data_IF_643295756106
#
_entry.id   IF_643295756106
#
_cell.length_a   1.000
_cell.length_b   1.000
_cell.length_c   1.000
_cell.angle_alpha   90.00
_cell.angle_beta   90.00
_cell.angle_gamma   90.00
#
_symmetry.space_group_name_H-M   'P 1'
#
loop_
_entity.id
_entity.type
_entity.pdbx_description
1 polymer ?
#
# COMPACT_ATOMS: atom_id res chain seq x y z
N UNK A 1 19.80 -13.19 -14.14
CA UNK A 1 19.36 -11.61 -14.40
C UNK A 1 17.75 -11.43 -14.93
N UNK A 2 16.92 -11.89 -13.97
CA UNK A 2 15.53 -12.10 -14.63
C UNK A 2 15.00 -10.40 -14.71
N UNK A 3 14.27 -10.74 -16.51
CA UNK A 3 13.81 -9.78 -16.68
C UNK A 3 12.78 -8.69 -16.33
N UNK A 4 13.16 -7.66 -16.57
CA UNK A 4 12.23 -6.51 -15.67
C UNK A 4 10.99 -6.35 -16.39
N UNK A 5 10.47 -7.04 -17.52
CA UNK A 5 9.29 -6.86 -18.60
C UNK A 5 9.09 -8.30 -19.16
N UNK A 6 7.70 -8.80 -18.51
CA UNK A 6 7.27 -10.00 -19.03
C UNK A 6 6.19 -10.33 -17.86
N UNK A 7 4.90 -10.27 -18.01
CA UNK A 7 4.28 -10.05 -19.12
C UNK A 7 2.93 -9.25 -19.25
N UNK A 8 2.28 -8.64 -19.89
CA UNK A 8 0.98 -7.83 -19.36
C UNK A 8 0.52 -7.29 -18.23
N UNK A 9 1.31 -6.04 -17.81
CA UNK A 9 1.08 -4.84 -16.91
C UNK A 9 -0.24 -4.15 -17.71
N UNK A 10 -1.43 -4.90 -17.41
CA UNK A 10 -2.62 -4.02 -17.28
C UNK A 10 -2.39 -2.35 -17.00
N UNK A 11 -2.13 -1.45 -17.75
CA UNK A 11 -2.59 -0.19 -17.40
C UNK A 11 -4.19 -0.26 -17.11
N UNK A 12 -4.45 -0.08 -15.52
CA UNK A 12 -5.35 0.27 -15.09
C UNK A 12 -7.08 0.17 -15.94
N UNK A 13 -7.66 -0.48 -15.89
CA UNK A 13 -8.77 0.00 -16.16
C UNK A 13 -9.90 0.54 -15.50
N UNK A 14 -9.74 1.17 -14.19
CA UNK A 14 -9.83 2.07 -13.26
C UNK A 14 -9.26 3.43 -12.60
N UNK A 15 -9.22 4.65 -12.68
CA UNK A 15 -7.97 5.23 -11.91
C UNK A 15 -9.17 5.19 -10.72
N UNK A 16 -8.18 4.67 -9.99
CA UNK A 16 -7.97 4.53 -8.05
C UNK A 16 -7.96 6.09 -7.02
N UNK A 17 -8.45 6.72 -6.48
CA UNK A 17 -8.21 7.81 -5.39
C UNK A 17 -7.43 7.12 -4.16
N UNK A 18 -6.77 7.95 -3.72
CA UNK A 18 -5.82 7.84 -2.35
C UNK A 18 -6.00 9.38 -1.96
N UNK A 19 -6.53 9.27 -0.77
CA UNK A 19 -6.85 10.19 0.54
C UNK A 19 -5.59 11.00 0.39
N UNK A 20 -5.46 12.19 0.42
CA UNK A 20 -4.11 12.95 1.14
C UNK A 20 -4.58 13.52 2.63
N UNK A 21 -4.11 13.54 3.02
CA UNK A 21 -4.23 14.98 3.94
C UNK A 21 -3.49 16.10 3.69
N UNK A 22 -4.58 17.30 3.69
CA UNK A 22 -3.74 18.43 3.14
C UNK A 22 -3.09 19.24 4.61
N UNK A 23 -1.83 19.39 4.23
CA UNK A 23 -1.10 19.79 5.76
C UNK A 23 -0.68 21.27 5.23
N UNK A 24 -1.46 21.52 4.07
CA UNK A 24 -1.15 23.09 3.85
C UNK A 24 -1.71 24.15 4.31
N UNK A 25 -0.55 25.25 5.59
CA UNK A 25 -1.42 26.48 5.85
C UNK A 25 -2.12 27.53 4.43
N UNK A 26 -1.62 27.40 3.05
CA UNK A 26 -1.35 28.47 2.30
C UNK A 26 -1.81 28.27 0.82
N UNK A 27 -3.19 26.72 0.47
CA UNK A 27 -3.60 26.55 -0.51
C UNK A 27 -5.12 26.87 -0.53
N UNK A 28 -5.80 26.87 -1.15
CA UNK A 28 -7.63 27.24 -0.52
C UNK A 28 -8.17 25.45 -0.57
N UNK A 29 -7.12 24.34 -0.48
CA UNK A 29 -7.86 22.81 -0.03
C UNK A 29 -7.93 23.35 1.73
N UNK A 30 -9.00 22.97 1.16
CA UNK A 30 -9.61 23.02 3.13
C UNK A 30 -8.93 22.37 4.00
N UNK A 31 -8.59 22.52 5.35
CA UNK A 31 -8.68 21.58 6.62
C UNK A 31 -9.38 20.23 6.31
N UNK A 32 -8.24 19.57 5.89
CA UNK A 32 -9.14 18.28 5.64
C UNK A 32 -8.24 16.87 4.65
N UNK A 33 -8.88 15.82 4.27
CA UNK A 33 -8.75 15.11 3.47
C UNK A 33 -9.09 14.93 2.22
N UNK A 34 -8.28 15.15 1.13
CA UNK A 34 -8.73 15.39 -0.36
C UNK A 34 -8.27 13.84 -1.29
N UNK A 35 -9.29 14.05 -2.09
CA UNK A 35 -9.34 12.92 -3.11
C UNK A 35 -8.31 12.69 -4.41
N UNK A 36 -6.99 12.41 -4.49
CA UNK A 36 -6.14 12.70 -5.95
C UNK A 36 -5.74 11.01 -6.84
N UNK A 37 -6.66 11.28 -8.22
CA UNK A 37 -6.26 10.07 -8.50
C UNK A 37 -5.32 9.68 -8.56
N UNK A 38 -4.72 8.58 -8.71
CA UNK A 38 -3.33 7.84 -8.97
C UNK A 38 -3.28 6.67 -9.78
N UNK A 39 -2.12 6.48 -10.21
CA UNK A 39 -1.86 5.28 -10.82
C UNK A 39 -1.65 3.95 -10.00
N UNK A 40 -2.34 2.85 -10.27
CA UNK A 40 -1.77 1.87 -9.42
C UNK A 40 -1.48 0.42 -10.62
N UNK A 41 -0.90 -0.12 -9.96
CA UNK A 41 -0.56 -1.65 -10.57
C UNK A 41 -1.39 -2.54 -9.50
N UNK A 42 -2.72 -3.64 -10.18
CA UNK A 42 -3.58 -4.13 -9.68
C UNK A 42 -2.91 -5.68 -9.28
N UNK A 43 -2.54 -5.59 -8.14
CA UNK A 43 -1.68 -7.05 -8.07
C UNK A 43 -2.38 -8.52 -7.48
N UNK A 44 -3.95 -7.85 -7.05
CA UNK A 44 -5.10 -8.77 -7.28
C UNK A 44 -6.28 -7.98 -7.04
N UNK A 45 -7.19 -8.77 -7.60
CA UNK A 45 -8.55 -8.22 -7.45
C UNK A 45 -9.40 -9.55 -6.64
N UNK A 46 -10.24 -8.95 -5.79
CA UNK A 46 -10.71 -10.70 -5.12
C UNK A 46 -12.28 -10.04 -5.39
N UNK A 47 -13.11 -10.90 -4.38
CA UNK A 47 -14.47 -10.92 -4.71
C UNK A 47 -14.52 -9.34 -3.57
N UNK A 48 -15.83 -9.14 -3.52
CA UNK A 48 -16.52 -7.15 -3.45
C UNK A 48 -15.70 -6.45 -3.22
N UNK A 49 -14.99 -5.92 -4.32
CA UNK A 49 -14.91 -4.81 -4.42
C UNK A 49 -12.74 -5.10 -3.76
N UNK A 50 -12.80 -6.43 -2.92
CA UNK A 50 -11.32 -6.22 -2.37
C UNK A 50 -9.85 -6.25 -3.28
N UNK A 51 -9.42 -5.55 -3.11
CA UNK A 51 -8.23 -6.07 -4.34
C UNK A 51 -6.80 -5.35 -3.13
N UNK A 52 -5.75 -5.74 -4.29
CA UNK A 52 -4.11 -5.58 -3.56
C UNK A 52 -3.47 -4.72 -5.03
N UNK A 53 -3.03 -3.47 -4.61
CA UNK A 53 -2.86 -2.51 -5.40
C UNK A 53 -1.03 -1.91 -5.12
N UNK A 54 -0.27 -1.64 -5.99
CA UNK A 54 1.18 -1.38 -5.99
C UNK A 54 1.46 -0.16 -6.65
N UNK A 55 2.05 0.92 -6.29
CA UNK A 55 2.63 2.34 -6.32
C UNK A 55 3.86 2.19 -6.47
N UNK A 56 4.57 2.30 -7.85
CA UNK A 56 5.62 2.58 -7.59
C UNK A 56 6.02 4.06 -7.80
N UNK A 57 7.26 4.81 -6.63
CA UNK A 57 7.72 6.42 -6.68
C UNK A 57 8.84 6.00 -7.05
N UNK A 58 9.27 7.23 -7.08
CA UNK A 58 10.93 8.09 -7.51
C UNK A 58 10.77 9.32 -6.71
N UNK A 59 11.46 9.65 -5.61
CA UNK A 59 11.50 10.58 -5.24
C UNK A 59 12.78 11.23 -5.02
N UNK A 60 13.23 12.68 -5.64
CA UNK A 60 14.95 13.11 -4.96
C UNK A 60 14.73 13.38 -3.84
N UNK A 61 15.62 12.90 -3.23
CA UNK A 61 16.02 12.97 -1.61
C UNK A 61 17.51 14.14 -1.42
N UNK A 62 17.89 15.20 -1.46
CA UNK A 62 18.59 15.41 -1.05
C UNK A 62 19.01 15.92 0.59
N UNK A 63 20.15 15.24 0.72
CA UNK A 63 21.17 15.19 2.12
C UNK A 63 22.35 15.76 2.00
N UNK A 64 22.27 17.34 2.96
CA UNK A 64 23.90 17.71 2.37
C UNK A 64 23.12 18.31 1.29
N UNK A 65 25.18 17.73 0.61
CA UNK A 65 25.49 17.93 -0.78
C UNK A 65 25.25 17.33 -1.86
N UNK A 66 24.08 15.87 -1.10
CA UNK A 66 24.14 14.44 -2.26
C UNK A 66 22.82 14.85 -2.28
N UNK A 67 22.32 14.88 -4.03
CA UNK A 67 20.93 14.28 -4.43
C UNK A 67 20.57 12.68 -4.56
N UNK A 68 20.31 12.35 -4.45
CA UNK A 68 20.34 11.00 -4.79
C UNK A 68 18.40 10.54 -4.90
N UNK A 69 17.93 9.53 -5.99
CA UNK A 69 16.63 8.77 -6.56
C UNK A 69 16.49 7.73 -5.36
N UNK A 70 15.34 8.17 -4.22
CA UNK A 70 15.05 7.21 -3.91
C UNK A 70 13.63 6.78 -4.31
N UNK A 71 13.77 5.39 -4.43
CA UNK A 71 12.79 4.30 -4.83
C UNK A 71 11.94 3.70 -4.19
N UNK A 72 10.52 4.01 -3.61
CA UNK A 72 9.51 3.63 -2.51
C UNK A 72 8.44 2.96 -3.96
N UNK A 73 8.27 1.27 -3.18
CA UNK A 73 7.27 0.37 -3.49
C UNK A 73 6.36 0.56 -2.46
N UNK A 74 5.19 1.32 -2.64
CA UNK A 74 4.39 1.41 -1.64
C UNK A 74 2.92 0.08 -1.97
N UNK A 75 2.26 -0.49 -1.17
CA UNK A 75 1.29 -1.68 -1.43
C UNK A 75 0.45 -1.45 -0.27
N UNK A 76 -1.09 -1.41 -0.88
CA UNK A 76 -2.44 -0.87 -0.67
C UNK A 76 -3.15 -1.87 -0.78
N UNK A 77 -4.32 -2.03 0.13
CA UNK A 77 -5.26 -2.59 0.15
C UNK A 77 -6.54 -1.98 -0.08
N UNK A 78 -7.74 -2.56 -1.23
CA UNK A 78 -8.96 -1.52 -1.02
C UNK A 78 -10.05 -3.13 -0.31
N UNK A 79 -10.32 -2.48 0.97
CA UNK A 79 -11.51 -3.33 1.71
C UNK A 79 -12.85 -3.58 1.34
N UNK A 80 -13.42 -4.89 1.65
CA UNK A 80 -14.97 -4.21 0.97
C UNK A 80 -15.66 -3.26 1.49
N UNK A 81 -16.32 -3.10 1.06
CA UNK A 81 -17.43 -1.47 1.02
C UNK A 81 -16.40 -0.62 1.41
N UNK A 82 -15.27 -0.46 1.36
CA UNK A 82 -14.11 0.47 1.53
C UNK A 82 -14.45 1.33 0.42
N UNK A 83 -14.32 2.95 0.32
CA UNK A 83 -14.47 4.35 -1.25
C UNK A 83 -12.82 3.78 -1.69
N UNK A 84 -11.71 3.72 -0.64
CA UNK A 84 -10.48 4.36 -0.75
C UNK A 84 -9.66 2.76 -0.45
N UNK A 85 -8.62 2.99 -1.15
CA UNK A 85 -7.68 2.30 -0.70
C UNK A 85 -6.49 2.72 0.50
N UNK A 86 -6.54 1.58 1.56
CA UNK A 86 -5.60 1.84 2.84
C UNK A 86 -4.06 1.50 2.86
N UNK A 87 -3.35 2.09 3.09
CA UNK A 87 -1.66 2.00 2.91
C UNK A 87 -1.77 0.46 3.56
N UNK A 88 -1.04 -0.38 3.12
CA UNK A 88 -0.27 -2.06 4.04
C UNK A 88 1.10 -1.72 4.41
N UNK A 89 2.04 -1.10 3.42
CA UNK A 89 3.16 -1.04 3.24
C UNK A 89 4.14 -0.05 2.68
N UNK A 90 5.38 0.08 2.81
CA UNK A 90 5.98 1.11 2.15
C UNK A 90 7.42 0.60 2.24
N UNK A 91 7.98 0.03 1.33
CA UNK A 91 9.65 -0.31 1.07
C UNK A 91 10.64 0.47 0.13
N UNK A 92 11.24 1.18 0.93
CA UNK A 92 12.27 2.43 0.05
C UNK A 92 13.61 1.14 -0.47
N UNK A 93 14.22 1.21 -1.80
CA UNK A 93 14.93 0.63 -2.19
C UNK A 93 16.03 0.74 -1.39
N UNK A 94 17.15 -0.21 -1.10
CA UNK A 94 18.27 -0.40 0.02
C UNK A 94 17.94 -0.66 1.29
N UNK A 95 16.48 -0.08 1.76
CA UNK A 95 16.18 -0.27 3.32
C UNK A 95 16.53 -1.67 4.15
N UNK A 96 16.55 -1.81 4.95
CA UNK A 96 16.74 -2.92 5.76
C UNK A 96 15.36 -3.59 5.86
N UNK A 97 15.37 -4.99 5.70
CA UNK A 97 14.43 -5.97 5.27
C UNK A 97 13.51 -5.30 6.69
N UNK A 98 14.13 -5.76 8.54
CA UNK A 98 13.75 -6.19 9.41
C UNK A 98 12.78 -4.31 9.38
N UNK A 99 12.94 -3.34 9.46
CA UNK A 99 12.81 -2.00 9.47
C UNK A 99 11.36 -1.92 8.54
N UNK A 100 11.79 -2.54 6.97
CA UNK A 100 10.65 -2.46 6.24
C UNK A 100 9.40 -3.15 6.88
N UNK A 101 9.56 -4.55 7.31
CA UNK A 101 8.64 -5.72 8.18
C UNK A 101 8.27 -5.27 9.13
N UNK A 102 8.69 -4.00 9.99
CA UNK A 102 7.97 -3.54 11.31
C UNK A 102 6.78 -2.39 10.53
N UNK A 103 7.40 -1.60 9.84
CA UNK A 103 6.98 -0.81 9.11
C UNK A 103 5.59 -1.44 8.27
N UNK A 104 5.71 -2.45 7.72
CA UNK A 104 4.34 -3.42 7.24
C UNK A 104 3.43 -3.76 7.94
N UNK A 105 4.09 -4.50 9.69
CA UNK A 105 3.34 -4.99 10.62
C UNK A 105 2.30 -3.83 11.51
N UNK A 106 3.01 -2.30 10.99
CA UNK A 106 2.36 -1.32 11.76
C UNK A 106 1.43 -0.94 10.67
N UNK A 107 1.41 -0.91 9.50
CA UNK A 107 0.41 -0.39 8.65
C UNK A 107 -0.61 -1.25 8.73
N UNK A 108 -0.54 -2.39 8.14
CA UNK A 108 -1.08 -3.86 8.05
C UNK A 108 -2.11 -3.62 9.69
N UNK A 109 -1.35 -3.77 10.77
CA UNK A 109 -2.44 -3.54 11.94
C UNK A 109 -3.59 -2.74 12.22
N UNK A 110 -2.97 -1.21 11.41
CA UNK A 110 -3.77 0.16 11.50
C UNK A 110 -4.76 -0.45 10.52
N UNK A 111 -4.80 -0.82 9.19
CA UNK A 111 -5.66 -1.21 8.04
C UNK A 111 -6.64 -2.16 8.50
N UNK A 112 -6.63 -3.11 8.96
CA UNK A 112 -7.18 -3.82 9.50
C UNK A 112 -7.63 -4.08 10.68
N UNK A 113 -7.49 -3.03 11.72
CA UNK A 113 -7.98 -2.65 13.05
C UNK A 113 -9.67 -3.47 13.36
N UNK A 114 -9.97 -3.41 12.81
CA UNK A 114 -11.74 -4.24 12.88
C UNK A 114 -11.64 -5.39 13.08
N UNK A 115 -10.55 -6.15 12.52
CA UNK A 115 -10.30 -7.52 12.67
C UNK A 115 -9.65 -8.50 13.78
N UNK A 116 -9.82 -8.28 14.58
CA UNK A 116 -9.11 -8.83 15.74
C UNK A 116 -8.26 -10.41 15.78
N UNK A 117 -8.93 -10.90 15.08
CA UNK A 117 -8.02 -12.20 14.70
C UNK A 117 -6.85 -11.89 13.89
N UNK A 118 -7.13 -11.30 12.41
CA UNK A 118 -6.56 -10.95 11.64
C UNK A 118 -5.04 -10.15 12.33
N UNK A 119 -5.10 -9.22 13.03
CA UNK A 119 -4.42 -8.35 13.84
C UNK A 119 -4.01 -9.37 14.69
N UNK A 120 -3.94 -10.23 15.27
CA UNK A 120 -3.45 -11.03 16.18
C UNK A 120 -2.43 -11.93 15.20
N UNK A 121 -2.64 -12.52 13.93
CA UNK A 121 -1.74 -13.62 13.30
C UNK A 121 -0.72 -12.40 12.66
N UNK A 122 -1.02 -10.85 12.30
CA UNK A 122 -0.28 -9.86 11.83
C UNK A 122 0.98 -9.73 13.13
N UNK A 123 0.45 -9.77 13.89
CA UNK A 123 1.51 -9.51 14.83
C UNK A 123 2.17 -11.17 15.31
N UNK A 124 2.30 -12.19 15.27
CA UNK A 124 2.62 -13.44 15.60
C UNK A 124 3.74 -13.28 14.41
N UNK A 125 3.76 -12.18 13.14
CA UNK A 125 4.80 -12.26 11.71
C UNK A 125 4.18 -13.38 11.04
N UNK A 126 3.08 -13.89 10.84
CA UNK A 126 2.54 -14.82 10.05
C UNK A 126 2.60 -13.97 8.60
N UNK A 127 2.16 -13.17 8.31
CA UNK A 127 2.37 -12.32 6.92
C UNK A 127 3.94 -11.52 6.69
N UNK A 128 4.43 -11.32 5.44
CA UNK A 128 5.65 -10.53 5.46
C UNK A 128 5.00 -9.33 4.20
N UNK A 129 5.98 -8.29 4.06
CA UNK A 129 6.34 -7.85 3.26
C UNK A 129 6.23 -7.90 1.98
N UNK A 130 7.27 -9.00 1.49
CA UNK A 130 7.35 -9.78 0.74
C UNK A 130 6.33 -10.32 -0.35
N UNK A 131 5.25 -10.71 0.78
CA UNK A 131 4.20 -11.55 0.24
C UNK A 131 3.20 -11.03 0.40
N UNK A 132 2.32 -10.13 0.38
CA UNK A 132 1.26 -8.87 1.08
C UNK A 132 0.09 -9.37 0.95
N UNK A 133 0.51 -10.12 -0.26
CA UNK A 133 -1.26 -10.96 -0.88
C UNK A 133 -1.68 -12.33 0.07
N UNK A 134 -0.99 -12.77 0.78
CA UNK A 134 -1.08 -13.95 1.76
C UNK A 134 -2.15 -13.19 2.82
N UNK A 135 -1.72 -12.19 2.98
CA UNK A 135 -2.77 -11.06 4.10
C UNK A 135 -4.16 -10.76 3.77
N UNK A 136 -4.52 -10.31 2.73
CA UNK A 136 -5.37 -9.92 1.47
C UNK A 136 -5.99 -10.77 1.29
N UNK A 137 -5.52 -12.14 1.07
CA UNK A 137 -6.22 -13.29 1.29
C UNK A 137 -6.81 -14.28 2.61
N UNK A 138 -6.40 -14.32 3.34
CA UNK A 138 -6.53 -14.11 4.84
C UNK A 138 -8.01 -12.99 4.80
N UNK A 139 -7.73 -11.83 5.06
CA UNK A 139 -8.84 -11.08 4.89
C UNK A 139 -10.17 -11.51 3.89
N UNK A 140 -9.77 -12.02 2.69
CA UNK A 140 -11.32 -11.96 1.92
C UNK A 140 -11.50 -12.84 2.57
N UNK A 141 -11.09 -14.48 3.02
CA UNK A 141 -11.62 -15.33 3.68
C UNK A 141 -12.68 -15.07 4.70
N UNK A 142 -11.95 -13.89 5.64
CA UNK A 142 -12.57 -13.76 7.13
C UNK A 142 -14.38 -12.91 6.91
N UNK A 143 -13.88 -12.22 4.91
CA UNK A 143 -15.38 -11.49 4.71
C UNK A 143 -16.07 -11.61 4.16
N UNK A 144 -16.26 -13.16 2.98
CA UNK A 144 -16.44 -14.04 2.68
C UNK A 144 -17.49 -14.82 3.20
N UNK A 145 -17.06 -15.38 3.97
CA UNK A 145 -17.98 -16.30 5.34
C UNK A 145 -18.73 -15.65 6.16
#
# INVERSE_FOLDING_TARGET
>A
MVGLDGDTVNYVREIRYRMFKSNSPDTKKEKGRYRMPVLFREDYRGKDGIALLTEFRETEQTTGLRTALQKERWCYVKLKDEPAARVLSVSTAGENPESTQKNFVRFAKQTFANYPDLVQRIESNEFSVKDPLKLVKAYEAIVTY
#
